data_IF_643566149075
#
_entry.id   IF_643566149075
#
_cell.length_a   1.000
_cell.length_b   1.000
_cell.length_c   1.000
_cell.angle_alpha   90.00
_cell.angle_beta   90.00
_cell.angle_gamma   90.00
#
_symmetry.space_group_name_H-M   'P 1'
#
loop_
_entity.id
_entity.type
_entity.pdbx_description
1 polymer ?
#
# COMPACT_ATOMS: atom_id res chain seq x y z
N UNK A 1 10.38 -16.05 5.01
CA UNK A 1 10.96 -14.91 4.78
C UNK A 1 11.17 -14.11 3.45
N UNK A 2 10.54 -12.99 3.13
CA UNK A 2 10.06 -12.78 1.62
C UNK A 2 11.44 -11.38 1.44
N UNK A 3 12.03 -11.85 0.49
CA UNK A 3 13.40 -10.99 0.13
C UNK A 3 13.12 -9.90 -0.42
N UNK A 4 12.66 -8.82 0.58
CA UNK A 4 12.46 -7.37 -0.40
C UNK A 4 13.74 -7.00 -0.98
N UNK A 5 13.71 -6.93 -2.36
CA UNK A 5 14.88 -6.51 -3.25
C UNK A 5 14.28 -5.16 -2.98
N UNK A 6 15.72 -3.85 -2.70
CA UNK A 6 15.81 -2.57 -2.19
C UNK A 6 16.95 -2.44 -4.16
N UNK A 7 15.93 -2.13 -5.03
CA UNK A 7 16.80 -1.51 -5.95
C UNK A 7 17.18 0.36 -4.98
N UNK A 8 18.19 0.59 -4.72
CA UNK A 8 18.39 2.28 -4.59
C UNK A 8 19.04 2.44 -5.90
N UNK A 9 18.39 3.18 -6.54
CA UNK A 9 19.52 4.23 -7.87
C UNK A 9 18.86 5.47 -8.26
N UNK A 10 20.54 6.10 -8.28
CA UNK A 10 20.25 7.42 -8.42
C UNK A 10 19.39 7.71 -9.46
N UNK A 11 18.88 9.09 -9.55
CA UNK A 11 17.90 9.93 -10.54
C UNK A 11 19.01 10.32 -12.00
N UNK A 12 18.58 8.67 -12.99
CA UNK A 12 18.99 9.04 -14.14
C UNK A 12 17.99 9.06 -15.26
N UNK A 13 18.43 10.83 -15.63
CA UNK A 13 17.44 11.58 -16.71
C UNK A 13 17.43 10.55 -18.24
N UNK A 14 16.68 9.54 -18.36
CA UNK A 14 16.43 9.73 -19.68
C UNK A 14 14.99 10.41 -20.20
N UNK A 15 15.25 11.22 -21.22
CA UNK A 15 13.73 11.81 -22.13
C UNK A 15 13.23 13.03 -20.79
N UNK A 16 13.58 13.73 -20.72
CA UNK A 16 12.83 14.67 -20.00
C UNK A 16 11.39 14.52 -19.28
N UNK A 17 10.90 13.54 -18.41
CA UNK A 17 10.16 13.18 -17.14
C UNK A 17 11.04 12.72 -16.20
N UNK A 18 11.09 13.10 -15.03
CA UNK A 18 11.45 12.66 -13.56
C UNK A 18 11.29 11.27 -13.53
N UNK A 19 12.55 10.98 -13.19
CA UNK A 19 11.81 9.19 -12.44
C UNK A 19 11.63 9.19 -11.29
N UNK A 20 10.54 8.25 -10.81
CA UNK A 20 10.27 8.40 -9.11
C UNK A 20 11.59 8.01 -8.86
N UNK A 21 11.49 8.70 -7.42
CA UNK A 21 12.51 9.27 -6.22
C UNK A 21 12.54 7.14 -5.77
N UNK A 22 11.18 7.17 -5.53
CA UNK A 22 11.17 5.59 -4.91
C UNK A 22 10.60 4.56 -5.59
N UNK A 23 10.70 3.38 -5.78
CA UNK A 23 10.10 1.97 -6.31
C UNK A 23 9.72 0.87 -5.27
N UNK A 24 8.60 0.33 -5.51
CA UNK A 24 8.51 -1.01 -4.69
C UNK A 24 7.53 -1.93 -5.19
N UNK A 25 8.22 -3.13 -5.55
CA UNK A 25 7.64 -4.16 -5.65
C UNK A 25 7.64 -5.55 -5.02
N UNK A 26 5.81 -5.96 -4.39
CA UNK A 26 5.61 -6.78 -3.67
C UNK A 26 5.12 -8.07 -4.03
N UNK A 27 5.70 -9.52 -3.93
CA UNK A 27 4.49 -10.22 -4.20
C UNK A 27 3.79 -11.35 -3.31
N UNK A 28 2.90 -11.28 -3.01
CA UNK A 28 2.28 -12.13 -1.66
C UNK A 28 1.19 -13.18 -2.06
N UNK A 29 0.66 -14.26 -1.07
CA UNK A 29 0.55 -15.34 -1.61
C UNK A 29 -0.63 -15.52 -0.74
N UNK A 30 -2.25 -15.20 -0.86
CA UNK A 30 -3.73 -15.99 -0.56
C UNK A 30 -4.33 -17.36 -0.62
N UNK A 31 -4.23 -17.96 0.00
CA UNK A 31 -4.43 -19.06 0.39
C UNK A 31 -6.12 -19.38 0.25
N UNK A 32 -6.89 -20.15 0.36
CA UNK A 32 -8.49 -20.44 -0.11
C UNK A 32 -8.60 -20.11 0.73
N UNK A 33 -8.54 -20.57 2.14
CA UNK A 33 -9.18 -20.29 3.54
C UNK A 33 -9.13 -18.21 3.92
N UNK A 34 -8.16 -17.49 3.40
CA UNK A 34 -8.20 -16.04 3.04
C UNK A 34 -8.84 -15.88 2.88
N UNK A 35 -9.27 -16.18 1.28
CA UNK A 35 -10.23 -16.13 -0.01
C UNK A 35 -11.61 -16.04 0.80
N UNK A 36 -12.00 -17.18 1.48
CA UNK A 36 -12.98 -17.21 1.62
C UNK A 36 -13.52 -16.71 3.02
N UNK A 37 -12.48 -16.24 3.70
CA UNK A 37 -12.74 -15.29 5.25
C UNK A 37 -13.02 -13.87 4.40
N UNK A 38 -12.66 -13.43 3.41
CA UNK A 38 -12.95 -12.26 2.85
C UNK A 38 -14.38 -11.80 2.28
N UNK A 39 -14.66 -13.13 1.68
CA UNK A 39 -15.91 -13.18 1.10
C UNK A 39 -16.90 -13.38 1.83
N UNK A 40 -17.02 -14.05 2.74
CA UNK A 40 -18.21 -14.38 3.66
C UNK A 40 -17.90 -13.67 4.87
N UNK A 41 -17.30 -12.62 5.37
CA UNK A 41 -17.17 -11.88 6.40
C UNK A 41 -16.40 -10.33 5.52
N UNK A 42 -17.23 -9.95 4.46
CA UNK A 42 -16.26 -8.85 4.06
C UNK A 42 -16.71 -7.44 5.13
N UNK A 43 -17.97 -7.57 5.72
CA UNK A 43 -17.94 -6.50 6.81
C UNK A 43 -16.88 -6.34 8.25
N UNK A 44 -16.76 -7.79 8.23
CA UNK A 44 -15.84 -8.04 9.63
C UNK A 44 -14.05 -8.44 9.06
N UNK A 45 -14.15 -8.39 7.98
CA UNK A 45 -12.45 -8.63 7.72
C UNK A 45 -12.13 -7.76 6.37
N UNK A 46 -11.06 -7.40 6.66
CA UNK A 46 -10.30 -6.67 5.15
C UNK A 46 -8.80 -7.12 4.68
N UNK A 47 -8.41 -6.94 3.75
CA UNK A 47 -7.16 -7.74 3.46
C UNK A 47 -6.45 -6.02 3.33
N UNK A 48 -5.50 -5.49 4.00
CA UNK A 48 -5.51 -4.42 4.37
C UNK A 48 -3.45 -4.09 3.77
N UNK A 49 -3.26 -3.54 2.54
CA UNK A 49 -2.14 -2.45 2.54
C UNK A 49 -2.22 -1.45 3.65
N UNK A 50 -0.83 -1.19 3.96
CA UNK A 50 -0.51 -0.06 5.30
C UNK A 50 1.45 0.24 4.60
N UNK A 51 1.34 1.35 4.87
CA UNK A 51 2.83 1.84 4.25
C UNK A 51 3.58 2.43 5.92
N UNK A 52 4.22 2.97 6.06
CA UNK A 52 5.17 3.40 7.22
C UNK A 52 5.78 4.57 6.74
N UNK A 53 6.44 5.56 7.28
CA UNK A 53 7.56 6.68 6.97
C UNK A 53 8.46 6.06 7.93
N UNK A 54 9.94 5.63 7.43
CA UNK A 54 10.94 4.74 8.84
C UNK A 54 11.52 6.31 9.08
N UNK A 55 11.48 7.43 8.19
CA UNK A 55 12.11 8.55 9.23
C UNK A 55 10.85 9.54 9.72
N UNK A 56 9.96 8.84 10.30
CA UNK A 56 8.35 9.65 10.73
C UNK A 56 8.97 9.80 12.51
N UNK A 57 9.03 11.26 12.70
CA UNK A 57 8.83 11.77 14.19
C UNK A 57 7.66 10.60 15.09
N UNK A 58 6.48 10.35 13.99
CA UNK A 58 5.55 9.18 15.20
C UNK A 58 5.69 8.05 14.77
N UNK A 59 6.43 7.48 15.31
CA UNK A 59 6.60 5.81 14.78
C UNK A 59 5.15 5.12 15.36
N UNK A 60 4.89 4.17 14.25
CA UNK A 60 3.96 2.83 13.96
C UNK A 60 2.92 3.39 13.24
N UNK A 61 2.64 5.12 12.92
CA UNK A 61 1.55 5.71 12.22
C UNK A 61 1.43 5.20 10.80
N UNK A 62 0.24 5.43 10.37
CA UNK A 62 -0.04 4.53 8.92
C UNK A 62 0.50 5.97 7.76
N UNK A 63 1.51 6.25 7.20
CA UNK A 63 2.02 7.00 6.07
C UNK A 63 2.17 6.78 5.13
N UNK A 64 1.27 7.24 3.90
CA UNK A 64 1.63 6.87 2.37
C UNK A 64 2.54 8.19 2.51
N UNK A 65 3.55 7.37 1.13
CA UNK A 65 4.36 8.54 0.37
C UNK A 65 3.24 9.83 -0.54
N UNK A 66 3.80 10.62 -0.64
CA UNK A 66 2.98 11.82 -1.55
C UNK A 66 3.16 10.82 -2.61
N UNK A 67 2.47 11.85 -3.63
CA UNK A 67 2.24 11.36 -4.99
C UNK A 67 2.57 10.02 -5.40
N UNK A 68 1.79 9.05 -4.67
CA UNK A 68 1.80 7.63 -4.72
C UNK A 68 0.94 7.23 -6.18
N UNK A 69 1.64 6.21 -6.96
CA UNK A 69 1.03 5.27 -7.70
C UNK A 69 1.19 4.07 -7.37
N UNK A 70 0.26 3.28 -6.56
CA UNK A 70 -0.32 1.89 -6.34
C UNK A 70 -1.09 1.23 -7.30
N UNK A 71 -0.57 -0.07 -7.64
CA UNK A 71 -1.00 -0.80 -8.51
C UNK A 71 -1.31 -2.47 -7.97
N UNK A 72 -2.70 -2.85 -8.13
CA UNK A 72 -2.76 -4.21 -7.32
C UNK A 72 -3.13 -4.89 -8.17
N UNK A 73 -1.90 -5.97 -8.53
CA UNK A 73 -2.49 -6.84 -9.77
C UNK A 73 -2.23 -6.04 -11.10
N UNK A 74 -1.68 -5.01 -11.37
CA UNK A 74 -1.90 -4.24 -12.53
C UNK A 74 -3.10 -2.67 -11.98
N UNK A 75 -3.76 -3.52 -11.47
CA UNK A 75 -5.10 -2.37 -11.13
C UNK A 75 -4.28 -1.20 -10.42
N UNK A 76 -4.49 0.12 -10.72
CA UNK A 76 -4.14 1.46 -10.11
C UNK A 76 -5.14 1.36 -9.19
N UNK A 77 -4.67 1.64 -7.76
CA UNK A 77 -5.41 1.86 -6.18
C UNK A 77 -5.25 3.32 -5.76
N UNK A 78 -6.27 4.07 -5.21
CA UNK A 78 -5.72 5.57 -4.79
C UNK A 78 -5.84 4.81 -3.06
N UNK A 79 -4.47 4.87 -2.66
CA UNK A 79 -4.84 5.43 -0.89
C UNK A 79 -5.14 6.10 -0.12
N UNK A 80 -4.71 7.22 -0.26
CA UNK A 80 -5.37 8.34 0.76
C UNK A 80 -6.37 9.12 -0.19
N UNK A 81 -7.25 10.13 0.91
CA UNK A 81 -8.02 10.91 0.22
C UNK A 81 -7.25 12.17 0.36
N UNK A 82 -5.99 12.69 0.70
CA UNK A 82 -5.30 13.53 0.90
C UNK A 82 -4.91 13.96 -0.71
N UNK A 83 -5.02 15.28 -1.09
CA UNK A 83 -4.36 16.03 -2.17
C UNK A 83 -2.53 15.80 -2.28
N UNK A 84 -2.08 14.79 -3.74
CA UNK A 84 -1.07 14.72 -3.90
C UNK A 84 0.11 14.96 -3.52
N UNK A 85 0.18 16.40 -3.05
CA UNK A 85 1.47 16.94 -2.79
C UNK A 85 1.01 17.58 -1.15
N UNK A 86 0.01 17.01 -0.43
CA UNK A 86 -0.19 17.37 1.00
C UNK A 86 0.61 16.38 1.98
N UNK A 87 1.56 17.00 2.66
CA UNK A 87 2.01 16.15 3.61
C UNK A 87 1.33 15.72 4.85
N UNK A 88 1.66 14.89 5.18
CA UNK A 88 1.13 14.09 6.83
C UNK A 88 1.02 15.12 7.76
N UNK A 89 0.30 15.77 8.12
CA UNK A 89 0.87 16.59 9.82
C UNK A 89 0.58 15.99 10.73
N UNK A 90 1.26 16.64 11.78
CA UNK A 90 1.74 15.95 13.04
C UNK A 90 0.55 14.94 13.66
N UNK A 91 -0.59 15.44 13.86
CA UNK A 91 -1.30 14.62 14.96
C UNK A 91 -2.73 13.77 13.49
N UNK A 92 -2.00 13.82 12.09
CA UNK A 92 -3.01 12.84 11.61
C UNK A 92 -2.57 11.78 10.57
N UNK A 93 -3.33 10.69 10.61
CA UNK A 93 -2.88 9.34 10.46
C UNK A 93 -3.70 8.99 9.06
N UNK A 94 -3.10 8.16 7.83
CA UNK A 94 -3.74 7.79 6.76
C UNK A 94 -4.45 6.35 7.57
N UNK A 95 -5.60 6.01 6.68
CA UNK A 95 -6.30 5.39 6.69
C UNK A 95 -5.51 3.65 5.92
N UNK A 96 -5.71 2.73 6.37
CA UNK A 96 -5.34 1.60 5.80
C UNK A 96 -5.89 1.53 4.11
N UNK A 97 -5.26 0.74 3.60
CA UNK A 97 -5.75 0.55 2.10
C UNK A 97 -6.23 -0.81 2.06
N UNK A 98 -7.70 -0.93 1.80
CA UNK A 98 -8.47 -2.26 1.70
C UNK A 98 -8.16 -2.81 -0.05
N UNK A 99 -7.01 -3.52 -0.16
CA UNK A 99 -6.82 -3.63 -1.32
C UNK A 99 -7.52 -5.34 -1.47
N UNK A 100 -8.52 -6.15 -1.07
CA UNK A 100 -8.71 -7.22 -1.06
C UNK A 100 -10.11 -6.73 -2.39
N UNK A 101 -10.93 -5.68 -2.30
CA UNK A 101 -11.65 -5.11 -2.60
C UNK A 101 -11.75 -3.40 -3.43
N UNK A 102 -12.14 -2.99 -4.85
CA UNK A 102 -12.71 -2.07 -4.97
C UNK A 102 -13.53 -1.72 -5.83
N UNK A 103 -14.69 -0.88 -4.92
CA UNK A 103 -16.02 -0.58 -5.65
C UNK A 103 -16.54 -2.06 -5.90
N UNK A 104 -16.99 -2.82 -5.47
CA UNK A 104 -17.11 -4.20 -5.08
C UNK A 104 -16.83 -5.13 -6.30
N UNK A 105 -15.64 -4.58 -6.79
CA UNK A 105 -14.65 -5.86 -7.67
C UNK A 105 -13.19 -6.12 -6.83
N UNK A 106 -13.59 -7.20 -6.89
CA UNK A 106 -11.92 -8.59 -6.48
C UNK A 106 -10.54 -7.96 -7.45
N UNK A 107 -9.86 -7.34 -6.15
CA UNK A 107 -8.45 -6.59 -6.56
C UNK A 107 -7.36 -7.95 -6.81
N UNK A 108 -7.85 -8.35 -5.59
CA UNK A 108 -6.67 -10.15 -5.17
C UNK A 108 -7.58 -11.32 -5.49
N UNK A 109 -6.91 -12.20 -5.87
CA UNK A 109 -7.29 -13.29 -5.92
C UNK A 109 -6.67 -13.94 -5.04
N UNK A 110 -7.12 -15.87 -5.11
CA UNK A 110 -6.18 -17.06 -4.61
C UNK A 110 -5.15 -17.18 -5.69
N UNK A 111 -4.54 -17.25 -4.78
CA UNK A 111 -2.73 -17.63 -5.15
C UNK A 111 -1.88 -16.12 -4.95
N UNK A 112 -0.85 -16.24 -6.09
CA UNK A 112 0.10 -14.95 -5.74
C UNK A 112 -0.86 -13.67 -6.66
N UNK A 113 -0.27 -13.10 -5.71
CA UNK A 113 -0.74 -11.59 -5.88
C UNK A 113 0.55 -10.54 -6.39
N UNK A 114 0.33 -9.60 -6.77
CA UNK A 114 1.46 -8.49 -7.10
C UNK A 114 1.08 -7.04 -6.58
N UNK A 115 1.23 -6.02 -5.74
CA UNK A 115 1.69 -4.64 -5.58
C UNK A 115 2.89 -4.53 -6.31
N UNK A 116 2.93 -3.29 -7.11
CA UNK A 116 3.64 -2.33 -7.47
C UNK A 116 3.35 -1.04 -6.69
N UNK A 117 4.56 0.01 -6.62
CA UNK A 117 4.32 0.93 -6.45
C UNK A 117 5.46 2.00 -6.75
N UNK A 118 5.52 3.20 -6.87
CA UNK A 118 6.05 4.45 -7.06
C UNK A 118 5.82 5.86 -6.30
N UNK A 119 6.30 6.45 -6.36
CA UNK A 119 6.46 7.63 -5.70
C UNK A 119 7.13 8.83 -5.95
N UNK A 120 7.24 10.28 -6.13
CA UNK A 120 8.25 11.26 -6.25
C UNK A 120 8.33 11.77 -4.40
N UNK A 121 8.18 11.02 -3.02
CA UNK A 121 8.44 11.39 -2.36
C UNK A 121 9.77 11.08 -1.69
N UNK A 122 10.59 11.86 -0.83
CA UNK A 122 12.21 11.43 -1.18
C UNK A 122 12.36 10.38 0.32
N UNK A 123 10.89 10.33 1.05
CA UNK A 123 11.36 9.76 2.22
C UNK A 123 11.73 8.34 2.63
N UNK A 124 12.45 7.87 3.11
CA UNK A 124 12.39 5.76 2.90
C UNK A 124 10.74 5.61 3.64
N UNK A 125 10.43 4.29 2.33
CA UNK A 125 8.66 4.04 3.42
C UNK A 125 9.26 2.69 3.14
N UNK A 126 8.15 1.94 4.01
CA UNK A 126 8.38 0.48 4.02
C UNK A 126 6.47 -0.24 3.97
N UNK A 127 6.08 -1.12 3.11
CA UNK A 127 4.83 -1.59 3.01
C UNK A 127 4.24 -3.26 3.72
N UNK A 128 3.71 -3.04 4.52
CA UNK A 128 3.11 -4.98 4.61
C UNK A 128 1.53 -4.65 4.31
N UNK A 129 1.44 -6.03 4.26
CA UNK A 129 0.16 -6.76 3.55
C UNK A 129 -0.15 -7.56 4.99
N UNK A 130 -1.59 -7.47 5.29
CA UNK A 130 -2.44 -7.65 6.39
C UNK A 130 -3.86 -8.19 6.35
N UNK A 131 -4.30 -9.03 6.94
CA UNK A 131 -5.44 -9.68 6.77
C UNK A 131 -6.13 -8.88 8.50
N UNK A 132 -6.90 -7.98 7.97
CA UNK A 132 -7.24 -7.36 9.73
C UNK A 132 -8.73 -7.72 10.08
N UNK A 133 -9.27 -7.95 11.23
CA UNK A 133 -10.29 -7.55 11.36
C UNK A 133 -10.81 -6.30 11.83
N UNK A 134 -12.08 -6.23 11.51
CA UNK A 134 -12.63 -4.61 11.68
C UNK A 134 -13.07 -4.71 13.39
N UNK A 135 -13.10 -4.37 14.51
CA UNK A 135 -13.49 -4.01 15.64
C UNK A 135 -14.41 -3.04 15.79
N UNK A 136 -16.02 -2.99 16.19
CA UNK A 136 -16.71 -1.40 16.41
C UNK A 136 -16.59 -1.47 17.74
N UNK A 137 -16.58 -0.16 18.21
CA UNK A 137 -16.67 0.68 19.77
C UNK A 137 -18.03 0.04 20.13
N UNK A 138 -18.40 -1.19 21.12
CA UNK A 138 -19.37 -1.25 21.92
C UNK A 138 -19.80 0.45 22.61
#
# INVERSE_FOLDING_TARGET
PTKLRRSGTTPCTMGGAPLPYYSLECSFHLTADNMQLLRTRPKEVELQAVCVCLCDDYMFRIHWPVQLDMRVNGTLYRTTPRPPTQQLGKLMRDAPANIGVMNHTELCREGMNRISMWSYDTRPFAMHVRVARRRTMA
#
